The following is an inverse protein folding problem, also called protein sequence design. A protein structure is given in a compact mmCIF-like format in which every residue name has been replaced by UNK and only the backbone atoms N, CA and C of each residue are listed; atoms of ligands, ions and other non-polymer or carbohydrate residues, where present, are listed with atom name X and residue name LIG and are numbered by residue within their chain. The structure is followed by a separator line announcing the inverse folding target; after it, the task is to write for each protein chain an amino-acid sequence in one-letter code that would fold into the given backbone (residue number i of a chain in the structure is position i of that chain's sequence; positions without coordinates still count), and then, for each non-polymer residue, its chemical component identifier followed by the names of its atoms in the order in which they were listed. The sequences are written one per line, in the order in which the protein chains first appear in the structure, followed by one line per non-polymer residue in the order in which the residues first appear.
data_IF_799006714877
#
_entry.id   IF_799006714877
#
_cell.length_a   1.000
_cell.length_b   1.000
_cell.length_c   1.000
_cell.angle_alpha   90.00
_cell.angle_beta   90.00
_cell.angle_gamma   90.00
#
_symmetry.space_group_name_H-M   'P 1'
#
loop_
_entity.id
_entity.type
_entity.pdbx_description
1 polymer ?
#
# COMPACT_ATOMS: atom_id res chain seq x y z
N UNK A 1 -17.22 15.07 -12.07
CA UNK A 1 -18.50 14.03 -11.26
C UNK A 1 -17.81 12.80 -11.58
N UNK A 2 -17.31 12.18 -10.78
CA UNK A 2 -17.35 10.84 -9.45
C UNK A 2 -18.49 9.98 -10.07
N UNK A 3 -17.88 9.30 -11.24
CA UNK A 3 -19.61 8.38 -11.55
C UNK A 3 -19.06 6.84 -10.09
N UNK A 4 -20.34 7.06 -9.24
CA UNK A 4 -20.30 5.96 -8.60
C UNK A 4 -20.47 4.80 -8.90
N UNK A 5 -19.23 3.66 -9.77
CA UNK A 5 -20.07 2.49 -9.74
C UNK A 5 -18.75 1.80 -8.14
N UNK A 6 -19.50 0.48 -7.93
CA UNK A 6 -19.21 0.37 -6.41
C UNK A 6 -18.26 -0.16 -7.09
N UNK A 7 -16.75 0.20 -7.37
CA UNK A 7 -15.67 -0.05 -7.60
C UNK A 7 -14.79 -1.00 -6.12
N UNK A 8 -14.58 -2.01 -5.92
CA UNK A 8 -13.90 -2.68 -4.88
C UNK A 8 -12.79 -2.15 -4.93
N UNK A 9 -12.31 -1.30 -3.90
CA UNK A 9 -10.92 -0.65 -3.73
C UNK A 9 -9.54 -1.08 -4.06
N UNK A 10 -9.94 -3.04 -3.95
CA UNK A 10 -8.93 -3.74 -4.25
C UNK A 10 -9.07 -3.66 -5.64
N UNK A 11 -9.61 -3.61 -6.61
CA UNK A 11 -9.32 -3.43 -8.08
C UNK A 11 -8.63 -2.01 -8.52
N UNK A 12 -9.10 -0.53 -8.26
CA UNK A 12 -8.05 0.21 -8.44
C UNK A 12 -6.90 -0.47 -7.76
N UNK A 13 -6.09 -0.85 -6.96
CA UNK A 13 -4.67 -0.89 -6.33
C UNK A 13 -3.72 -1.71 -7.42
N UNK A 14 -5.00 -3.04 -7.41
CA UNK A 14 -4.35 -4.07 -8.15
C UNK A 14 -3.81 -3.71 -9.60
N UNK A 15 -4.84 -3.16 -10.51
CA UNK A 15 -4.99 -2.22 -11.97
C UNK A 15 -3.76 -1.45 -12.20
N UNK A 16 -3.88 -0.57 -11.38
CA UNK A 16 -2.87 0.61 -11.17
C UNK A 16 -0.97 -0.05 -11.36
N UNK A 17 -0.88 -1.56 -10.57
CA UNK A 17 0.27 -1.66 -10.33
C UNK A 17 0.54 -2.64 -12.04
N UNK A 18 -0.63 -2.93 -12.54
CA UNK A 18 -0.17 -3.89 -13.61
C UNK A 18 0.13 -2.83 -14.90
N UNK A 19 -1.15 -1.51 -14.74
CA UNK A 19 -1.25 -0.95 -15.87
C UNK A 19 -0.13 0.94 -15.86
N UNK A 20 0.59 0.57 -15.04
CA UNK A 20 1.71 1.61 -14.52
C UNK A 20 2.91 1.18 -13.81
N UNK A 21 3.64 0.79 -14.74
CA UNK A 21 4.81 0.29 -14.60
C UNK A 21 5.89 1.11 -14.28
N UNK A 22 5.62 2.58 -14.08
CA UNK A 22 6.84 3.42 -13.25
C UNK A 22 5.67 4.05 -12.47
N UNK A 23 4.85 3.95 -11.55
CA UNK A 23 4.14 3.85 -10.65
C UNK A 23 4.93 4.21 -9.39
N UNK A 24 5.19 5.87 -8.87
CA UNK A 24 6.72 6.06 -7.82
C UNK A 24 5.45 6.57 -6.67
N UNK A 25 4.42 7.14 -6.90
CA UNK A 25 3.21 7.84 -6.54
C UNK A 25 1.87 7.13 -6.44
N UNK A 26 1.45 6.94 -4.89
CA UNK A 26 -0.19 6.59 -4.61
C UNK A 26 -0.75 7.76 -4.55
N UNK A 27 -1.69 8.53 -5.10
CA UNK A 27 -2.32 9.35 -3.68
C UNK A 27 -3.96 8.86 -3.77
N UNK A 28 -4.11 8.12 -2.57
CA UNK A 28 -5.97 8.11 -2.38
C UNK A 28 -6.34 8.41 -1.04
N UNK A 29 -5.49 10.34 -0.53
CA UNK A 29 -5.78 10.62 0.54
C UNK A 29 -7.58 11.14 0.13
N UNK A 30 -8.49 11.15 1.51
CA UNK A 30 -10.15 11.35 1.73
C UNK A 30 -10.47 10.55 0.84
N UNK A 31 -10.15 9.56 0.32
CA UNK A 31 -11.32 8.06 -0.32
C UNK A 31 -11.66 7.13 0.91
N UNK A 32 -12.54 7.37 1.55
CA UNK A 32 -12.99 6.85 2.94
C UNK A 32 -12.86 5.44 3.02
N UNK A 33 -13.16 5.20 2.02
CA UNK A 33 -13.26 3.18 1.66
C UNK A 33 -12.19 2.70 1.39
N UNK A 34 -10.96 3.55 1.63
CA UNK A 34 -9.29 2.93 1.47
C UNK A 34 -9.59 2.06 3.36
N UNK A 35 -9.18 0.68 2.85
CA UNK A 35 -8.45 0.54 4.23
C UNK A 35 -6.92 -0.27 4.43
N UNK A 36 -6.59 -1.11 5.25
CA UNK A 36 -5.94 -2.21 5.44
C UNK A 36 -5.72 -3.11 4.46
N UNK A 37 -7.03 -3.54 3.96
CA UNK A 37 -7.14 -4.81 3.17
C UNK A 37 -7.00 -4.32 1.94
N UNK A 38 -6.76 -3.07 1.40
CA UNK A 38 -6.66 -2.22 0.29
C UNK A 38 -4.97 -2.58 0.23
N UNK A 39 -4.55 -1.99 1.11
CA UNK A 39 -2.88 -1.60 1.24
C UNK A 39 -2.65 -3.40 1.00
N UNK A 40 -3.38 -4.28 1.62
CA UNK A 40 -2.44 -5.23 1.60
C UNK A 40 -3.05 -5.81 0.20
N UNK A 41 -3.70 -5.69 -0.21
CA UNK A 41 -4.03 -5.82 -2.07
C UNK A 41 -2.99 -5.58 -2.83
N UNK A 42 -2.79 -3.82 -2.75
CA UNK A 42 -2.28 -2.98 -3.29
C UNK A 42 -0.27 -3.85 -3.18
N UNK A 43 -0.14 -4.16 -2.09
CA UNK A 43 1.57 -4.64 -1.62
C UNK A 43 1.32 -6.01 -2.22
N UNK A 44 0.61 -7.20 -2.14
CA UNK A 44 0.39 -8.25 -3.28
C UNK A 44 0.74 -7.93 -4.85
N UNK A 45 -0.23 -7.19 -5.38
CA UNK A 45 -0.58 -6.93 -6.29
C UNK A 45 1.73 -6.75 -6.94
N UNK A 46 2.04 -6.01 -6.25
CA UNK A 46 3.77 -5.12 -6.35
C UNK A 46 4.35 -6.34 -6.28
N UNK A 47 4.18 -7.37 -5.71
CA UNK A 47 5.24 -8.74 -5.65
C UNK A 47 5.29 -9.35 -6.74
N UNK A 48 4.00 -9.08 -7.68
CA UNK A 48 3.70 -9.83 -9.29
C UNK A 48 3.97 -9.09 -10.34
N UNK A 49 4.55 -8.24 -10.34
CA UNK A 49 4.95 -7.43 -10.99
C UNK A 49 6.68 -7.50 -11.09
N UNK A 50 7.25 -7.46 -12.30
CA UNK A 50 8.52 -7.53 -12.66
C UNK A 50 9.64 -6.19 -12.33
N UNK A 51 8.76 -5.21 -12.55
CA UNK A 51 8.91 -3.69 -12.65
C UNK A 51 8.84 -3.00 -12.03
N UNK A 52 8.26 -3.54 -10.79
CA UNK A 52 7.53 -2.94 -9.46
C UNK A 52 9.03 -2.77 -8.77
N UNK A 53 8.95 -0.92 -8.38
CA UNK A 53 10.00 -0.74 -8.12
C UNK A 53 9.41 0.08 -6.37
N UNK A 54 9.67 0.65 -5.66
CA UNK A 54 9.84 1.17 -4.65
C UNK A 54 8.51 2.45 -4.85
N UNK A 55 7.03 2.44 -4.03
CA UNK A 55 6.23 3.53 -3.86
C UNK A 55 5.96 4.26 -2.95
N UNK A 56 5.52 5.21 -2.80
CA UNK A 56 4.81 6.37 -1.85
C UNK A 56 3.63 6.26 -2.16
N UNK A 57 2.81 6.47 -1.20
CA UNK A 57 1.33 5.67 -0.41
C UNK A 57 0.59 6.48 -0.05
N UNK A 58 -0.23 8.02 -0.32
CA UNK A 58 -0.37 8.60 0.46
C UNK A 58 -2.60 8.12 1.08
N UNK A 59 -2.67 7.98 1.99
CA UNK A 59 -3.46 7.38 2.81
C UNK A 59 -4.39 8.15 3.55
N UNK A 60 -4.02 9.44 3.95
CA UNK A 60 -4.11 10.75 4.59
C UNK A 60 -6.20 11.08 4.41
N UNK A 61 -6.57 10.90 5.84
CA UNK A 61 -8.31 11.21 5.74
C UNK A 61 -8.76 9.72 4.97
N UNK A 62 -8.19 8.97 5.20
CA UNK A 62 -9.09 7.09 5.17
C UNK A 62 -10.01 6.53 5.91
N UNK A 63 -9.97 5.29 5.67
CA UNK A 63 -10.52 4.43 6.98
C UNK A 63 -9.34 3.49 7.01
N UNK A 64 -8.43 3.97 6.59
CA UNK A 64 -6.50 3.05 7.28
C UNK A 64 -6.77 2.90 8.54
N UNK A 65 -6.31 1.44 9.03
CA UNK A 65 -6.11 1.19 10.50
C UNK A 65 -4.49 0.22 9.91
N UNK A 66 -3.52 1.06 10.44
CA UNK A 66 -2.24 0.42 10.85
C UNK A 66 -1.92 -0.74 11.81
N UNK A 67 -3.12 -0.79 13.02
CA UNK A 67 -3.34 -2.36 13.63
C UNK A 67 -3.88 -3.25 12.55
N UNK A 68 -4.71 -3.06 11.68
CA UNK A 68 -5.20 -3.97 10.73
C UNK A 68 -4.39 -4.95 9.75
N UNK A 69 -3.41 -3.65 9.24
CA UNK A 69 -2.55 -3.73 8.43
C UNK A 69 -1.40 -4.52 8.44
N UNK A 70 -0.80 -4.85 9.95
CA UNK A 70 0.01 -6.15 10.35
C UNK A 70 -0.29 -7.36 10.17
N UNK A 71 -1.76 -7.33 11.48
CA UNK A 71 -2.28 -8.19 11.18
C UNK A 71 -2.56 -8.81 9.83
N UNK A 72 -2.73 -8.48 9.21
CA UNK A 72 -2.91 -8.74 7.52
C UNK A 72 -2.21 -9.46 6.53
N UNK A 73 -0.97 -8.76 6.74
CA UNK A 73 0.43 -8.93 6.15
C UNK A 73 0.83 -10.53 6.80
N UNK A 74 0.38 -10.67 8.07
CA UNK A 74 0.89 -11.95 8.45
C UNK A 74 0.35 -13.13 8.40
N UNK A 75 -0.95 -13.04 7.24
CA UNK A 75 -1.76 -13.81 6.62
C UNK A 75 -0.73 -15.16 5.73
N UNK A 76 -0.92 -16.33 6.28
CA UNK A 76 -0.34 -17.45 5.64
C UNK A 76 -0.94 -17.78 4.01
N UNK A 77 -2.10 -17.01 4.14
CA UNK A 77 -2.91 -17.71 2.94
C UNK A 77 -2.55 -15.95 1.80
N UNK A 78 -2.10 -15.38 2.00
CA UNK A 78 -1.69 -14.54 1.01
C UNK A 78 -1.36 -15.46 0.10
N UNK A 79 -1.60 -14.81 -1.71
CA UNK A 79 -0.74 -15.17 -2.69
C UNK A 79 0.84 -15.05 -2.22
N UNK A 80 0.95 -14.09 -2.06
CA UNK A 80 2.39 -13.69 -2.24
C UNK A 80 3.17 -14.23 -0.36
N UNK A 81 2.76 -15.12 0.25
CA UNK A 81 2.64 -15.32 1.39
C UNK A 81 3.29 -14.32 2.64
N UNK A 82 3.70 -14.12 3.60
CA UNK A 82 3.55 -13.47 4.34
C UNK A 82 5.11 -12.34 4.28
N UNK A 83 5.20 -11.87 2.91
CA UNK A 83 6.89 -11.44 2.67
C UNK A 83 6.75 -9.89 2.99
N UNK A 84 5.84 -9.25 3.30
CA UNK A 84 5.99 -7.84 3.59
C UNK A 84 6.24 -8.04 5.46
N UNK A 85 6.80 -6.79 5.59
CA UNK A 85 6.87 -6.27 6.93
C UNK A 85 6.98 -4.97 7.21
N UNK A 86 5.92 -4.73 7.94
CA UNK A 86 5.58 -3.38 8.30
C UNK A 86 6.38 -2.49 9.53
N UNK A 87 6.73 -1.60 9.66
CA UNK A 87 7.66 -0.95 10.52
C UNK A 87 7.19 0.58 10.65
N UNK A 88 6.45 1.09 11.47
CA UNK A 88 5.95 2.53 11.96
C UNK A 88 7.24 3.58 12.16
N UNK A 89 7.41 4.46 11.38
CA UNK A 89 8.13 5.13 11.64
C UNK A 89 7.76 6.89 11.41
N UNK A 90 8.85 7.88 12.06
CA UNK A 90 8.57 8.97 11.91
C UNK A 90 9.41 9.76 11.02
N UNK A 91 9.17 10.27 9.42
CA UNK A 91 10.39 10.82 8.87
C UNK A 91 9.73 12.39 9.22
N UNK A 92 11.19 12.63 9.61
CA UNK A 92 11.53 14.21 9.28
C UNK A 92 12.05 14.74 8.74
N UNK A 93 10.95 15.27 7.64
CA UNK A 93 11.27 15.69 6.34
C UNK A 93 10.51 17.27 6.48
N UNK A 94 11.43 18.47 7.39
CA UNK A 94 11.00 20.00 7.87
C UNK A 94 9.57 19.78 9.19
N UNK A 95 9.08 18.91 8.86
CA UNK A 95 8.23 18.40 10.51
C UNK A 95 7.76 16.79 10.42
N UNK A 96 7.78 16.25 11.62
CA UNK A 96 7.58 14.87 11.40
C UNK A 96 6.57 14.48 11.14
N UNK A 97 6.19 13.37 10.58
CA UNK A 97 5.24 13.03 10.06
C UNK A 97 5.19 11.40 10.08
N UNK A 98 4.38 10.73 11.05
CA UNK A 98 3.54 9.15 11.00
C UNK A 98 3.75 8.40 9.68
N UNK A 99 4.35 7.75 9.64
CA UNK A 99 4.57 6.76 8.32
C UNK A 99 5.18 5.40 8.53
N UNK A 100 4.49 4.61 7.62
CA UNK A 100 4.64 3.07 7.70
C UNK A 100 5.61 2.50 6.38
N UNK A 101 6.47 1.77 6.79
CA UNK A 101 7.24 1.87 5.62
C UNK A 101 7.31 0.32 5.59
N UNK A 102 6.60 -0.24 4.44
CA UNK A 102 6.45 -1.73 4.28
C UNK A 102 8.07 -2.38 3.46
N UNK A 103 8.76 -3.00 3.71
CA UNK A 103 9.83 -3.24 3.19
C UNK A 103 9.58 -5.42 2.91
N UNK A 104 9.65 -5.40 1.47
CA UNK A 104 9.26 -6.74 1.20
C UNK A 104 10.73 -7.86 1.50
N UNK A 105 10.13 -8.83 2.32
CA UNK A 105 11.51 -9.57 2.46
C UNK A 105 11.78 -10.71 1.54
N UNK A 106 11.49 -10.76 0.03
CA UNK A 106 11.80 -11.77 -0.84
C UNK A 106 12.73 -10.80 -1.82
N UNK A 107 11.75 -9.51 -2.09
CA UNK A 107 12.51 -8.35 -3.20
C UNK A 107 13.14 -7.23 -2.54
N UNK A 108 14.36 -7.31 -1.88
CA UNK A 108 15.13 -6.28 -0.86
C UNK A 108 14.89 -4.79 -1.38
N UNK A 109 14.36 -4.79 -3.07
CA UNK A 109 14.59 -3.37 -3.57
C UNK A 109 13.21 -2.70 -3.46
N UNK A 110 12.32 -3.85 -3.33
CA UNK A 110 10.65 -2.73 -2.70
C UNK A 110 10.31 -2.72 -1.32
N UNK A 111 9.73 -1.19 -2.08
CA UNK A 111 9.47 -0.44 -0.18
C UNK A 111 8.41 0.21 -0.52
N UNK A 112 7.27 0.02 0.26
CA UNK A 112 6.12 1.05 0.03
C UNK A 112 6.19 2.19 1.31
N UNK A 113 6.26 3.08 1.10
CA UNK A 113 6.12 4.36 2.62
C UNK A 113 4.55 4.47 2.00
N UNK A 114 3.91 4.54 3.03
CA UNK A 114 2.77 4.51 3.46
C UNK A 114 2.85 5.98 4.84
N UNK A 115 1.62 7.18 3.79
CA UNK A 115 1.93 8.16 4.37
C UNK A 115 0.39 8.19 5.13
N UNK A 116 0.39 8.33 6.71
CA UNK A 116 -1.25 8.19 7.61
C UNK A 116 -1.65 9.48 7.76
#
# INVERSE_FOLDING_TARGET
MCNKQHIDNRQICTDSCQKCPNLKEFNVSGCSEVTALSVVAFSEALVFNKDAHPINLDLRNTSFKSIELSRHLCNPLLQCGPCWRPQAVTLTIGFDRPAIVLENTEKHDLVIVVYV
#
